data_IF_415910320607
#
_entry.id   IF_415910320607
#
_cell.length_a   1.000
_cell.length_b   1.000
_cell.length_c   1.000
_cell.angle_alpha   90.00
_cell.angle_beta   90.00
_cell.angle_gamma   90.00
#
_symmetry.space_group_name_H-M   'P 1'
#
loop_
_entity.id
_entity.type
_entity.pdbx_description
1 polymer ?
#
# COMPACT_ATOMS: atom_id res chain seq x y z
N UNK A 1 5.44 -10.75 16.30
CA UNK A 1 5.92 -9.31 16.78
C UNK A 1 7.27 -9.24 17.14
N UNK A 2 7.39 -9.75 18.76
CA UNK A 2 8.00 -10.23 19.56
C UNK A 2 9.78 -10.45 18.83
N UNK A 3 9.45 -11.92 18.25
CA UNK A 3 10.60 -12.06 17.19
C UNK A 3 11.09 -11.14 16.16
N UNK A 4 10.74 -10.29 15.27
CA UNK A 4 11.19 -8.89 14.54
C UNK A 4 12.04 -8.48 15.73
N UNK A 5 11.75 -8.20 16.53
CA UNK A 5 12.23 -7.22 17.31
C UNK A 5 13.89 -7.79 18.12
N UNK A 6 14.02 -9.07 18.17
CA UNK A 6 14.42 -9.90 18.38
C UNK A 6 15.89 -10.27 17.69
N UNK A 7 15.48 -10.76 16.08
CA UNK A 7 15.92 -11.66 14.75
C UNK A 7 16.07 -10.53 13.67
N UNK A 8 15.29 -9.38 13.63
CA UNK A 8 14.92 -8.57 12.38
C UNK A 8 14.77 -9.00 11.38
N UNK A 9 13.93 -10.48 11.57
CA UNK A 9 13.80 -11.24 10.97
C UNK A 9 12.06 -11.98 11.09
N UNK A 10 11.05 -11.83 10.36
CA UNK A 10 9.71 -12.29 10.32
C UNK A 10 9.27 -13.10 8.96
N UNK A 11 8.88 -14.56 9.12
CA UNK A 11 7.92 -15.12 8.53
C UNK A 11 6.77 -14.48 8.14
N UNK A 12 6.04 -13.62 6.92
CA UNK A 12 4.65 -13.00 6.92
C UNK A 12 4.24 -14.06 6.19
N UNK A 13 2.96 -14.60 6.66
CA UNK A 13 1.95 -15.36 6.02
C UNK A 13 0.83 -14.33 5.99
N UNK A 14 0.33 -14.67 4.73
CA UNK A 14 -1.28 -13.72 4.25
C UNK A 14 -2.27 -13.91 5.55
N UNK A 15 -2.72 -15.05 6.08
CA UNK A 15 -3.83 -14.88 7.47
C UNK A 15 -3.15 -13.76 8.44
N UNK A 16 -1.99 -13.94 8.67
CA UNK A 16 -1.19 -12.75 9.82
C UNK A 16 -1.31 -11.42 9.42
N UNK A 17 -0.56 -11.13 7.81
CA UNK A 17 0.10 -10.17 7.72
C UNK A 17 -0.91 -8.66 7.43
N UNK A 18 -2.30 -9.33 8.16
CA UNK A 18 -3.48 -7.86 8.33
C UNK A 18 -2.80 -7.75 9.65
N UNK A 19 -2.94 -8.80 11.09
CA UNK A 19 -2.97 -8.71 12.27
C UNK A 19 -1.10 -7.61 12.59
N UNK A 20 -0.67 -8.55 11.87
CA UNK A 20 1.14 -8.02 11.66
C UNK A 20 1.15 -6.60 11.65
N UNK A 21 0.22 -6.10 10.27
CA UNK A 21 0.43 -4.90 9.53
C UNK A 21 -0.41 -3.52 11.25
N UNK A 22 -1.32 -4.55 11.40
CA UNK A 22 -1.78 -3.60 12.23
C UNK A 22 -0.99 -3.38 13.61
N UNK A 23 -0.17 -4.13 13.79
CA UNK A 23 1.21 -4.20 15.23
C UNK A 23 2.55 -3.06 14.72
N UNK A 24 2.28 -3.56 13.38
CA UNK A 24 3.83 -2.69 12.99
C UNK A 24 3.37 -1.34 12.44
N UNK A 25 1.99 -0.63 12.62
CA UNK A 25 1.75 0.50 12.43
C UNK A 25 1.04 0.92 14.04
N UNK A 26 0.84 0.42 14.87
CA UNK A 26 0.67 0.46 16.52
C UNK A 26 2.07 0.43 16.81
N UNK A 27 2.73 0.22 16.85
CA UNK A 27 4.65 -0.11 17.12
C UNK A 27 5.84 0.69 16.13
N UNK A 28 5.03 1.82 15.51
CA UNK A 28 5.97 2.51 14.10
C UNK A 28 7.14 1.76 13.85
N UNK A 29 6.85 0.21 13.24
CA UNK A 29 8.02 -0.64 12.89
C UNK A 29 7.86 -0.26 11.58
N UNK A 30 8.57 0.40 10.89
CA UNK A 30 8.24 1.07 9.73
C UNK A 30 9.28 -0.38 8.49
N UNK A 31 10.03 -0.83 9.07
CA UNK A 31 10.63 -2.18 8.14
C UNK A 31 9.78 -3.51 8.33
N UNK A 32 9.02 -3.78 9.03
CA UNK A 32 8.42 -4.65 9.53
C UNK A 32 7.20 -4.32 8.36
N UNK A 33 6.35 -3.14 9.03
CA UNK A 33 5.39 -2.33 7.83
C UNK A 33 5.70 -2.85 6.59
N UNK A 34 6.72 -2.25 5.67
CA UNK A 34 7.01 -2.57 4.87
C UNK A 34 7.14 -4.18 3.70
N UNK A 35 7.33 -4.76 4.86
CA UNK A 35 7.86 -6.47 4.99
C UNK A 35 6.15 -6.86 4.63
N UNK A 36 5.16 -6.85 5.30
CA UNK A 36 4.11 -6.98 5.60
C UNK A 36 3.30 -6.35 4.07
N UNK A 37 3.65 -5.17 3.76
CA UNK A 37 2.49 -4.45 2.67
C UNK A 37 3.14 -5.46 1.19
N UNK A 38 4.64 -5.51 1.39
CA UNK A 38 4.70 -5.97 0.18
C UNK A 38 4.30 -7.86 -0.20
N UNK A 39 4.05 -8.75 1.04
CA UNK A 39 3.78 -9.59 1.16
C UNK A 39 2.03 -9.51 0.70
N UNK A 40 1.45 -8.65 1.15
CA UNK A 40 -0.08 -8.20 0.96
C UNK A 40 -0.54 -8.06 -0.64
N UNK A 41 0.77 -6.87 -1.05
CA UNK A 41 0.99 -6.67 -2.42
C UNK A 41 1.29 -7.78 -3.77
N UNK A 42 1.95 -8.53 -3.09
CA UNK A 42 2.06 -10.03 -3.80
C UNK A 42 0.34 -10.53 -4.23
N UNK A 43 -0.52 -10.74 -3.52
CA UNK A 43 -1.83 -10.94 -3.00
C UNK A 43 -2.69 -10.61 -3.71
N UNK A 44 -2.85 -9.28 -4.05
CA UNK A 44 -3.23 -8.73 -4.77
C UNK A 44 -4.98 -9.24 -5.73
N UNK A 45 -5.98 -9.00 -5.71
CA UNK A 45 -6.70 -9.62 -6.39
C UNK A 45 -8.07 -9.31 -6.89
N UNK A 46 -8.38 -8.83 -8.06
CA UNK A 46 -9.94 -8.46 -8.29
C UNK A 46 -10.87 -8.17 -7.15
N UNK A 47 -11.32 -8.98 -6.90
CA UNK A 47 -12.21 -9.47 -5.45
C UNK A 47 -11.48 -9.14 -4.24
N UNK A 48 -10.52 -8.60 -4.10
CA UNK A 48 -9.83 -8.50 -2.91
C UNK A 48 -9.41 -7.12 -2.57
N UNK A 49 -9.12 -6.08 -3.78
CA UNK A 49 -8.31 -5.29 -4.08
C UNK A 49 -9.20 -3.75 -3.06
N UNK A 50 -10.67 -4.24 -3.05
CA UNK A 50 -11.50 -3.17 -2.40
C UNK A 50 -10.68 -3.33 -0.86
N UNK A 51 -10.79 -4.62 -0.24
CA UNK A 51 -10.33 -5.10 1.15
C UNK A 51 -9.01 -4.43 1.65
N UNK A 52 -8.67 -4.38 0.47
CA UNK A 52 -6.59 -4.59 0.59
C UNK A 52 -6.47 -2.45 0.69
N UNK A 53 -7.66 -2.20 0.09
CA UNK A 53 -7.47 -0.64 -0.27
C UNK A 53 -7.86 0.26 1.14
N UNK A 54 -8.76 -0.41 1.71
CA UNK A 54 -9.52 -0.24 2.84
C UNK A 54 -8.89 -0.27 4.12
N UNK A 55 -8.00 -1.49 4.34
CA UNK A 55 -6.65 -1.73 5.02
C UNK A 55 -5.33 -0.82 4.87
N UNK A 56 -5.54 -0.46 3.39
CA UNK A 56 -4.19 0.40 3.53
C UNK A 56 -4.49 1.69 3.95
N UNK A 57 -5.66 2.53 3.72
CA UNK A 57 -6.00 3.61 4.11
C UNK A 57 -6.34 3.85 5.51
N UNK A 58 -7.11 2.24 6.24
CA UNK A 58 -6.80 2.47 7.91
C UNK A 58 -5.27 2.23 8.19
N UNK A 59 -4.44 1.63 8.05
CA UNK A 59 -3.48 1.46 8.46
C UNK A 59 -2.34 2.51 8.03
N UNK A 60 -2.72 3.56 7.42
CA UNK A 60 -2.05 4.33 6.25
C UNK A 60 -0.45 3.83 5.41
N UNK A 61 -0.80 2.46 5.29
CA UNK A 61 0.35 1.97 4.58
C UNK A 61 0.70 2.13 3.05
N UNK A 62 1.17 3.40 2.45
CA UNK A 62 1.45 3.81 1.48
C UNK A 62 2.09 3.38 0.60
N UNK A 63 3.09 2.18 0.53
CA UNK A 63 3.41 1.67 -0.53
C UNK A 63 2.51 0.64 -0.99
N UNK A 64 1.52 -0.03 -0.29
CA UNK A 64 0.67 -1.33 -0.52
C UNK A 64 -0.57 0.17 -1.35
N UNK A 65 -0.80 0.61 -0.45
CA UNK A 65 -1.77 1.92 -1.61
C UNK A 65 -1.33 2.36 -2.75
N UNK A 66 -0.40 2.74 -3.22
CA UNK A 66 0.27 3.01 -4.30
C UNK A 66 0.10 1.57 -5.02
N UNK A 67 0.76 0.37 -4.75
CA UNK A 67 0.28 -0.71 -5.28
C UNK A 67 -1.19 -1.45 -5.85
N UNK A 68 -2.07 -1.13 -4.72
CA UNK A 68 -3.61 -0.96 -5.37
C UNK A 68 -4.03 -0.20 -6.26
N UNK A 69 -3.57 0.96 -5.64
CA UNK A 69 -3.75 2.16 -7.40
C UNK A 69 -3.59 1.53 -8.88
N UNK A 70 -1.75 1.23 -8.69
CA UNK A 70 -1.34 0.64 -10.22
C UNK A 70 -2.52 -0.40 -10.12
N UNK A 71 -2.65 -1.47 -9.45
CA UNK A 71 -3.53 -2.45 -9.76
C UNK A 71 -4.94 -2.28 -10.20
N UNK A 72 -5.33 -1.18 -9.54
CA UNK A 72 -6.91 -0.40 -9.88
C UNK A 72 -6.55 0.00 -11.77
N UNK A 73 -5.66 0.74 -11.76
CA UNK A 73 -5.76 0.85 -13.00
C UNK A 73 -4.88 0.02 -14.00
N UNK A 74 -4.75 -0.74 -13.95
CA UNK A 74 -4.18 -1.75 -14.89
C UNK A 74 -5.15 -3.01 -15.30
N UNK A 75 -6.38 -3.05 -14.15
CA UNK A 75 -7.09 -4.33 -13.86
C UNK A 75 -8.73 -2.92 -14.31
N UNK A 76 -8.65 -1.70 -14.74
CA UNK A 76 -9.80 -0.93 -14.63
C UNK A 76 -11.59 -1.72 -15.39
N UNK A 77 -11.06 -2.21 -16.75
CA UNK A 77 -11.72 -2.68 -17.95
C UNK A 77 -12.77 -3.75 -17.04
N UNK A 78 -12.21 -4.42 -16.05
CA UNK A 78 -12.61 -5.82 -15.34
C UNK A 78 -13.33 -5.17 -13.88
N UNK A 79 -12.90 -3.89 -13.10
CA UNK A 79 -12.92 -3.61 -12.27
C UNK A 79 -14.45 -2.58 -12.90
N UNK A 80 -14.91 -2.08 -13.71
CA UNK A 80 -15.65 -1.15 -14.22
C UNK A 80 -16.93 -2.08 -13.99
N UNK A 81 -16.86 -3.42 -14.49
CA UNK A 81 -18.52 -4.07 -14.29
C UNK A 81 -18.72 -3.92 -13.10
N UNK A 82 -17.99 -4.00 -11.98
CA UNK A 82 -18.55 -4.33 -10.43
C UNK A 82 -18.85 -2.99 -10.12
N UNK A 83 -20.79 -3.06 -9.02
CA UNK A 83 -20.86 -2.05 -8.54
C UNK A 83 -20.65 -0.89 -7.75
N UNK A 84 -19.67 -1.27 -7.16
CA UNK A 84 -18.72 -0.76 -6.24
C UNK A 84 -17.31 0.17 -5.84
N UNK A 85 -16.84 0.04 -7.95
CA UNK A 85 -15.93 0.43 -8.34
C UNK A 85 -16.47 1.95 -8.41
N UNK A 86 -17.07 2.75 -8.77
CA UNK A 86 -17.54 3.79 -9.34
C UNK A 86 -17.31 4.83 -7.58
N UNK A 87 -17.81 4.29 -6.42
CA UNK A 87 -17.87 4.48 -5.57
C UNK A 87 -16.08 4.76 -4.77
N UNK A 88 -15.47 3.64 -5.29
CA UNK A 88 -13.70 3.39 -4.88
C UNK A 88 -12.69 4.63 -5.64
N UNK A 89 -13.49 4.98 -6.98
CA UNK A 89 -12.57 5.86 -7.99
C UNK A 89 -12.93 7.41 -7.23
N UNK A 90 -13.96 7.58 -6.22
CA UNK A 90 -14.43 8.80 -5.87
C UNK A 90 -13.30 9.19 -4.87
N UNK A 91 -13.42 8.02 -3.99
CA UNK A 91 -12.04 7.94 -2.67
C UNK A 91 -10.30 8.13 -3.57
N UNK A 92 -10.42 6.85 -5.14
CA UNK A 92 -8.58 7.31 -5.21
C UNK A 92 -8.16 8.39 -5.92
N UNK A 93 -9.44 9.24 -6.60
CA UNK A 93 -8.60 10.43 -7.20
C UNK A 93 -8.61 11.46 -7.09
N UNK A 94 -8.51 12.18 -5.20
CA UNK A 94 -8.34 13.02 -4.27
C UNK A 94 -6.35 12.30 -3.77
N UNK A 95 -6.54 10.95 -3.63
CA UNK A 95 -5.74 10.31 -3.13
C UNK A 95 -4.38 10.75 -4.75
N UNK A 96 -4.80 10.50 -6.10
CA UNK A 96 -3.74 10.53 -7.01
C UNK A 96 -3.24 11.19 -6.80
N UNK A 97 -4.53 12.40 -7.09
CA UNK A 97 -3.68 13.97 -7.35
C UNK A 97 -3.09 14.68 -6.10
N UNK A 98 -2.92 14.02 -4.77
CA UNK A 98 -2.40 14.44 -3.56
C UNK A 98 -0.61 13.75 -3.97
N UNK A 99 -0.80 12.30 -4.35
CA UNK A 99 0.42 11.62 -4.92
C UNK A 99 0.85 12.65 -6.05
N UNK A 100 0.47 12.46 -7.11
CA UNK A 100 0.89 13.31 -8.56
C UNK A 100 1.38 14.93 -7.77
N UNK A 101 0.57 15.39 -7.00
CA UNK A 101 1.33 17.09 -6.36
C UNK A 101 2.42 16.98 -5.55
N UNK A 102 2.72 15.72 -4.52
CA UNK A 102 3.79 15.51 -3.85
C UNK A 102 4.99 15.01 -4.68
N UNK A 103 4.55 14.31 -6.13
CA UNK A 103 5.66 13.96 -7.14
C UNK A 103 5.79 14.84 -7.97
N UNK A 104 5.06 15.86 -8.45
CA UNK A 104 5.28 16.92 -8.93
C UNK A 104 6.03 18.25 -8.61
N UNK A 105 6.10 18.25 -7.20
CA UNK A 105 5.79 19.85 -6.29
C UNK A 105 7.51 19.45 -5.56
N UNK A 106 8.06 17.76 -5.87
CA UNK A 106 9.64 17.77 -5.75
C UNK A 106 10.39 18.12 -6.65
N UNK A 107 10.95 19.21 -6.68
CA UNK A 107 11.95 19.24 -7.65
C UNK A 107 13.19 18.30 -7.54
N UNK A 108 13.45 17.59 -8.49
CA UNK A 108 14.94 16.79 -8.43
C UNK A 108 16.06 17.65 -7.63
N UNK A 109 15.63 17.05 -6.37
CA UNK A 109 17.12 16.81 -5.49
C UNK A 109 17.40 15.46 -4.90
N UNK A 110 17.95 15.21 -5.77
CA UNK A 110 19.97 14.71 -6.35
C UNK A 110 20.07 14.25 -7.58
N UNK A 111 20.53 15.09 -8.25
CA UNK A 111 21.59 14.25 -8.81
C UNK A 111 22.32 15.31 -9.85
N UNK A 112 23.24 16.17 -9.13
CA UNK A 112 24.29 16.72 -9.88
C UNK A 112 25.72 17.03 -8.75
N UNK A 113 26.62 16.23 -8.81
CA UNK A 113 28.29 16.12 -8.44
C UNK A 113 28.64 16.16 -7.30
N UNK A 114 29.54 15.36 -6.37
CA UNK A 114 30.42 15.03 -6.62
C UNK A 114 31.30 15.77 -7.76
N UNK A 115 32.45 16.78 -6.92
CA UNK A 115 33.54 17.21 -7.10
C UNK A 115 33.99 18.08 -5.80
#
# INVERSE_FOLDING_TARGET
>A
MMRYIYTGSVNVNLDIAHDLLKAADQYLLEGLKRLCEYAIAQDISVDNVMLMYELSEAYNAMSLRHSCILFILEQFDRLSSKPWYPRLVQRIVPEIREYFEKVLTKPNFVEMTQV
#
